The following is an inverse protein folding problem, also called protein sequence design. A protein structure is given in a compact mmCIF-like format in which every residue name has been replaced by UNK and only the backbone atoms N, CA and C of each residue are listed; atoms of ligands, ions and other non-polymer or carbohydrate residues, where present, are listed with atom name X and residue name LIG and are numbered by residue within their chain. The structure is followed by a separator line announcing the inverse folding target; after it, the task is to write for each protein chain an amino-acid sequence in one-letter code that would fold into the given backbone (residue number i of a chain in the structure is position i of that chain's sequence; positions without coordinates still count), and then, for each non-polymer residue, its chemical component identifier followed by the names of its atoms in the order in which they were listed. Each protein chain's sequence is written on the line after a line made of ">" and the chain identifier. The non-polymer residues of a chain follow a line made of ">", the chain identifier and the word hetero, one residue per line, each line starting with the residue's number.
data_IF_183824539993
#
_entry.id   IF_183824539993
#
_cell.length_a   1.000
_cell.length_b   1.000
_cell.length_c   1.000
_cell.angle_alpha   90.00
_cell.angle_beta   90.00
_cell.angle_gamma   90.00
#
_symmetry.space_group_name_H-M   'P 1'
#
loop_
_entity.id
_entity.type
_entity.pdbx_description
1 polymer ?
#
# COMPACT_ATOMS: atom_id res chain seq x y z
N UNK A 1 -21.83 3.90 -23.71
CA UNK A 1 -21.21 5.30 -22.61
C UNK A 1 -20.50 4.03 -21.83
N UNK A 2 -19.40 5.10 -21.87
CA UNK A 2 -18.09 3.66 -20.89
C UNK A 2 -18.28 4.29 -19.70
N UNK A 3 -18.57 3.45 -18.70
CA UNK A 3 -18.97 3.06 -17.17
C UNK A 3 -18.21 3.85 -16.63
N UNK A 4 -18.29 4.73 -16.02
CA UNK A 4 -17.48 5.60 -14.50
C UNK A 4 -16.21 4.55 -13.73
N UNK A 5 -17.03 3.41 -13.60
CA UNK A 5 -16.07 2.31 -13.32
C UNK A 5 -15.43 1.25 -14.11
N UNK A 6 -15.38 1.73 -15.27
CA UNK A 6 -14.34 1.27 -16.49
C UNK A 6 -13.08 1.51 -15.66
N UNK A 7 -12.15 0.18 -15.36
CA UNK A 7 -10.73 -0.35 -14.98
C UNK A 7 -9.80 -0.75 -15.95
N UNK A 8 -10.24 -1.12 -16.99
CA UNK A 8 -9.92 -1.76 -17.91
C UNK A 8 -8.79 -0.95 -18.79
N UNK A 9 -7.26 -1.75 -18.48
CA UNK A 9 -6.13 -0.94 -18.65
C UNK A 9 -5.20 0.31 -17.96
N UNK A 10 -6.13 -0.09 -16.85
CA UNK A 10 -5.59 0.87 -15.85
C UNK A 10 -4.45 -0.12 -15.21
N UNK A 11 -3.38 0.68 -14.90
CA UNK A 11 -1.79 0.46 -14.11
C UNK A 11 -2.17 0.40 -12.53
N UNK A 12 -2.27 -0.26 -11.85
CA UNK A 12 -1.79 -0.60 -10.35
C UNK A 12 -0.67 -0.77 -9.88
N UNK A 13 -0.04 -0.29 -8.93
CA UNK A 13 1.05 -1.15 -7.90
C UNK A 13 0.42 -1.21 -6.37
N UNK A 14 0.90 -2.12 -5.89
CA UNK A 14 0.60 -2.97 -4.89
C UNK A 14 1.55 -3.52 -3.83
N UNK A 15 2.01 -2.35 -2.77
CA UNK A 15 2.93 -2.46 -1.65
C UNK A 15 2.21 -3.45 -0.96
N UNK A 16 3.06 -5.36 -0.67
CA UNK A 16 2.69 -6.16 0.09
C UNK A 16 1.54 -6.81 -0.55
N UNK A 17 2.06 -6.81 -1.99
CA UNK A 17 0.79 -7.59 -2.56
C UNK A 17 0.65 -8.89 -3.04
N UNK A 18 2.00 -9.53 -2.44
CA UNK A 18 2.31 -10.62 -2.25
C UNK A 18 1.51 -11.35 -0.57
N UNK A 19 0.61 -10.32 0.29
CA UNK A 19 0.73 -10.63 1.61
C UNK A 19 -1.21 -10.69 1.04
N UNK A 20 -1.76 -11.39 2.47
CA UNK A 20 -3.52 -11.92 2.70
C UNK A 20 -4.28 -10.91 1.94
N UNK A 21 -4.20 -9.02 2.06
CA UNK A 21 -4.88 -8.52 1.60
C UNK A 21 -4.78 -7.63 0.37
N UNK A 22 -3.14 -7.70 0.23
CA UNK A 22 -2.72 -7.30 -1.19
C UNK A 22 -2.90 -8.56 -2.29
N UNK A 23 -2.54 -9.21 -2.01
CA UNK A 23 -2.88 -10.50 -3.14
C UNK A 23 -4.85 -10.27 -3.45
N UNK A 24 -5.08 -10.29 -2.66
CA UNK A 24 -6.77 -10.07 -2.79
C UNK A 24 -7.00 -9.12 -3.54
N UNK A 25 -6.48 -7.92 -3.21
CA UNK A 25 -6.83 -6.27 -4.61
C UNK A 25 -6.23 -6.57 -5.25
N UNK A 26 -4.87 -7.12 -5.71
CA UNK A 26 -4.30 -7.63 -7.02
C UNK A 26 -5.09 -8.26 -7.82
N UNK A 27 -5.93 -9.55 -6.89
CA UNK A 27 -6.29 -10.63 -8.12
C UNK A 27 -8.50 -9.93 -8.40
N UNK A 28 -9.03 -9.09 -7.52
CA UNK A 28 -9.91 -8.25 -8.08
C UNK A 28 -10.00 -7.28 -8.49
N UNK A 29 -8.78 -6.58 -8.48
CA UNK A 29 -8.34 -5.77 -9.73
C UNK A 29 -8.24 -6.24 -11.10
N UNK A 30 -7.21 -7.10 -11.24
CA UNK A 30 -7.19 -7.74 -12.34
C UNK A 30 -8.32 -8.48 -12.97
N UNK A 31 -9.27 -8.99 -12.27
CA UNK A 31 -10.55 -9.23 -13.08
C UNK A 31 -11.67 -8.66 -13.36
N UNK A 32 -10.96 -7.22 -12.97
CA UNK A 32 -11.62 -5.96 -14.06
C UNK A 32 -11.08 -5.15 -14.90
N UNK A 33 -9.61 -6.39 -15.28
CA UNK A 33 -9.00 -5.44 -16.43
C UNK A 33 -7.65 -4.93 -15.87
N UNK A 34 -7.62 -4.34 -14.91
CA UNK A 34 -6.36 -3.76 -14.10
C UNK A 34 -4.61 -4.78 -14.29
N UNK A 35 -4.39 -3.86 -15.30
CA UNK A 35 -2.75 -4.41 -15.18
C UNK A 35 -1.88 -4.02 -13.40
N UNK A 36 -1.44 -5.32 -13.00
CA UNK A 36 -1.21 -5.74 -11.52
C UNK A 36 0.18 -5.44 -11.33
N UNK A 37 0.64 -4.53 -10.72
CA UNK A 37 2.61 -4.66 -10.16
C UNK A 37 2.22 -5.43 -8.88
N UNK A 38 2.99 -6.15 -8.44
CA UNK A 38 3.37 -7.76 -6.96
C UNK A 38 4.23 -6.88 -6.77
N UNK A 39 4.54 -5.67 -5.74
CA UNK A 39 5.62 -4.95 -4.68
C UNK A 39 6.11 -6.27 -3.72
N UNK A 40 7.03 -6.54 -3.54
CA UNK A 40 7.16 -7.44 -2.47
C UNK A 40 8.60 -7.92 -2.25
N UNK A 41 9.43 -7.88 -0.68
CA UNK A 41 10.61 -7.96 -0.48
C UNK A 41 10.99 -9.81 -0.96
N UNK A 42 10.07 -10.44 -0.92
CA UNK A 42 10.41 -11.53 -1.52
C UNK A 42 9.97 -12.00 -3.37
N UNK A 43 11.18 -11.70 -4.10
CA UNK A 43 10.49 -11.92 -5.47
C UNK A 43 9.67 -13.13 -5.27
N UNK A 44 10.00 -14.67 -5.05
CA UNK A 44 9.20 -15.53 -5.24
C UNK A 44 7.67 -15.74 -5.06
N UNK A 45 7.73 -14.89 -3.99
CA UNK A 45 6.35 -14.45 -3.34
C UNK A 45 4.98 -13.57 -4.19
N UNK A 46 5.68 -12.79 -5.13
CA UNK A 46 5.42 -11.79 -5.62
C UNK A 46 4.67 -12.92 -6.95
N UNK A 47 5.79 -13.30 -7.37
CA UNK A 47 5.37 -14.14 -8.77
C UNK A 47 4.66 -15.29 -8.61
N UNK A 48 4.32 -16.06 -7.42
CA UNK A 48 3.85 -16.85 -6.77
C UNK A 48 2.29 -16.05 -7.25
N UNK A 49 2.08 -14.23 -6.46
CA UNK A 49 0.65 -14.01 -6.97
C UNK A 49 0.48 -13.73 -8.37
N UNK A 50 1.89 -13.04 -9.14
CA UNK A 50 1.66 -13.13 -10.62
C UNK A 50 1.08 -14.67 -10.87
N UNK A 51 1.82 -15.33 -10.99
CA UNK A 51 0.85 -16.99 -11.45
C UNK A 51 -0.53 -16.93 -11.43
N UNK A 52 -0.91 -16.43 -10.30
CA UNK A 52 -2.09 -17.01 -9.89
C UNK A 52 -3.50 -16.43 -10.55
N UNK A 53 -2.86 -14.89 -10.41
CA UNK A 53 -3.53 -14.16 -11.16
C UNK A 53 -3.77 -14.26 -12.79
N UNK A 54 -2.07 -14.48 -13.40
CA UNK A 54 -2.46 -14.92 -15.20
C UNK A 54 -3.28 -16.37 -15.10
N UNK A 55 -3.02 -17.15 -14.47
CA UNK A 55 -3.84 -18.74 -14.36
C UNK A 55 -5.31 -18.31 -14.36
N UNK A 56 -5.97 -17.07 -13.97
CA UNK A 56 -7.25 -16.93 -14.48
C UNK A 56 -7.57 -15.66 -15.29
N UNK A 57 -6.69 -15.62 -16.06
CA UNK A 57 -6.63 -14.62 -17.46
C UNK A 57 -6.47 -13.44 -16.82
N UNK A 58 -5.92 -12.88 -15.98
CA UNK A 58 -5.54 -11.29 -15.20
C UNK A 58 -4.09 -11.32 -16.03
N UNK A 59 -4.08 -10.07 -15.91
CA UNK A 59 -2.21 -9.25 -16.11
C UNK A 59 -1.99 -8.99 -15.31
N UNK A 60 -0.53 -9.30 -14.64
CA UNK A 60 0.37 -8.75 -13.77
C UNK A 60 1.87 -9.10 -14.11
N UNK A 61 2.31 -8.50 -12.70
CA UNK A 61 4.15 -8.58 -13.08
C UNK A 61 4.53 -8.05 -11.42
N UNK A 62 5.35 -9.02 -11.61
CA UNK A 62 6.22 -8.42 -10.22
C UNK A 62 7.20 -7.41 -10.15
N UNK A 63 7.66 -6.78 -8.60
CA UNK A 63 8.75 -6.23 -8.84
C UNK A 63 9.22 -6.53 -7.08
N UNK A 64 10.41 -6.67 -7.30
CA UNK A 64 11.38 -6.82 -5.88
C UNK A 64 11.37 -5.19 -5.40
N UNK A 65 11.18 -5.44 -4.29
CA UNK A 65 11.00 -4.12 -3.62
C UNK A 65 10.79 -3.64 -2.26
N UNK A 66 11.93 -3.25 -1.04
CA UNK A 66 11.63 -2.97 0.23
C UNK A 66 10.45 -1.58 0.33
N UNK A 67 9.48 -1.27 0.84
CA UNK A 67 9.21 -0.02 1.24
C UNK A 67 9.28 0.90 1.71
N UNK A 68 10.66 0.51 2.62
CA UNK A 68 11.70 1.47 3.45
C UNK A 68 13.21 1.53 2.61
N UNK A 69 13.08 1.22 1.28
CA UNK A 69 14.19 1.82 0.51
C UNK A 69 14.01 2.65 -0.41
N UNK A 70 13.93 3.68 -0.66
CA UNK A 70 13.65 4.82 -1.30
C UNK A 70 14.40 4.34 -3.09
N UNK A 71 15.78 4.06 -3.08
CA UNK A 71 16.08 3.84 -4.44
C UNK A 71 15.60 2.22 -4.89
N UNK A 72 15.37 1.25 -4.16
CA UNK A 72 14.50 0.48 -4.95
C UNK A 72 12.91 0.45 -4.86
N UNK A 73 12.48 1.69 -4.80
CA UNK A 73 11.17 2.36 -4.96
C UNK A 73 11.45 3.10 -6.53
N UNK A 74 12.48 3.82 -6.28
CA UNK A 74 13.11 4.54 -7.52
C UNK A 74 12.94 3.88 -9.17
N UNK A 75 13.80 2.84 -8.46
CA UNK A 75 13.77 1.67 -9.67
C UNK A 75 12.58 0.93 -9.91
N UNK A 76 11.63 0.76 -8.85
CA UNK A 76 10.20 0.17 -9.67
C UNK A 76 9.60 1.28 -10.09
N UNK A 77 9.66 2.57 -10.05
CA UNK A 77 8.94 3.47 -10.59
C UNK A 77 10.12 3.57 -12.13
N UNK A 78 10.81 3.68 -12.31
CA UNK A 78 11.54 3.50 -13.84
C UNK A 78 11.25 2.50 -14.67
N UNK A 79 10.91 1.29 -13.89
CA UNK A 79 10.22 0.53 -14.52
C UNK A 79 8.92 0.22 -14.91
N UNK A 80 8.00 0.77 -14.31
CA UNK A 80 6.20 1.09 -14.46
C UNK A 80 6.99 1.97 -15.84
N UNK A 81 7.43 3.42 -15.82
CA UNK A 81 7.31 4.43 -16.62
C UNK A 81 8.23 3.73 -18.03
N UNK A 82 9.34 3.16 -18.22
CA UNK A 82 9.77 2.24 -19.41
C UNK A 82 8.83 1.91 -19.81
N UNK A 83 7.80 0.44 -18.76
CA UNK A 83 7.02 -0.69 -19.40
C UNK A 83 6.02 0.04 -20.16
N UNK A 84 5.32 0.93 -19.12
CA UNK A 84 3.81 1.30 -19.84
C UNK A 84 3.57 2.74 -19.57
N UNK A 85 4.84 3.41 -19.34
CA UNK A 85 4.36 4.78 -19.59
C UNK A 85 3.63 5.98 -18.56
N UNK A 86 2.94 4.97 -17.38
CA UNK A 86 1.87 5.43 -16.66
C UNK A 86 2.06 4.89 -15.01
N UNK A 87 1.20 5.20 -14.68
CA UNK A 87 0.81 4.43 -13.19
C UNK A 87 -0.88 5.18 -13.44
N UNK A 88 -1.77 4.21 -12.65
CA UNK A 88 -2.79 5.26 -12.55
C UNK A 88 -3.41 5.19 -10.96
N UNK A 89 -2.95 3.53 -10.10
CA UNK A 89 -3.34 3.70 -9.09
C UNK A 89 -2.25 2.99 -7.93
N UNK A 90 -1.73 3.59 -6.69
CA UNK A 90 -1.23 3.33 -6.40
C UNK A 90 -1.91 2.69 -4.32
N UNK A 91 -1.48 1.38 -4.51
CA UNK A 91 -2.01 0.82 -3.47
C UNK A 91 -1.10 0.93 -2.29
N UNK A 92 -1.28 1.36 -0.63
CA UNK A 92 -0.23 1.30 0.00
C UNK A 92 -0.88 -0.05 0.73
N UNK A 93 -0.02 -1.57 0.66
CA UNK A 93 -0.90 -3.00 1.48
C UNK A 93 0.14 -3.10 1.81
N UNK A 94 1.80 -2.37 2.26
CA UNK A 94 2.53 -2.95 3.31
C UNK A 94 2.57 -2.36 4.68
N UNK A 95 2.36 -3.58 5.39
CA UNK A 95 1.83 -3.22 7.02
C UNK A 95 1.67 -4.61 6.97
N UNK A 96 1.68 -4.32 8.95
CA UNK A 96 1.57 -5.58 9.65
C UNK A 96 1.51 -5.11 11.33
N UNK A 97 1.55 -6.17 11.83
CA UNK A 97 2.49 -6.09 13.51
C UNK A 97 3.13 -7.16 13.41
N UNK A 98 4.13 -7.36 14.81
CA UNK A 98 4.63 -8.17 15.06
C UNK A 98 4.82 -8.85 16.43
N UNK A 99 5.15 -10.12 16.57
CA UNK A 99 5.15 -10.48 18.13
C UNK A 99 5.84 -9.87 18.94
N UNK A 100 6.81 -9.24 18.55
CA UNK A 100 7.61 -8.53 19.54
C UNK A 100 7.27 -7.14 20.03
N UNK A 101 6.26 -6.42 19.23
CA UNK A 101 5.46 -5.42 19.42
C UNK A 101 3.79 -5.54 19.83
N UNK A 102 3.53 -6.94 20.43
CA UNK A 102 2.57 -7.48 21.05
C UNK A 102 2.56 -7.82 22.39
N UNK A 103 1.76 -6.72 23.29
CA UNK A 103 2.02 -7.15 24.60
C UNK A 103 1.14 -8.86 24.86
N UNK A 104 1.39 -9.45 25.70
CA UNK A 104 0.79 -10.55 25.88
C UNK A 104 0.03 -10.43 27.39
N UNK A 105 -0.69 -11.34 27.42
CA UNK A 105 -2.12 -11.44 28.87
C UNK A 105 -1.28 -11.08 30.15
N UNK A 106 0.19 -11.50 30.39
CA UNK A 106 1.14 -11.35 31.31
C UNK A 106 2.31 -10.28 31.23
N UNK A 107 1.97 -9.54 29.96
CA UNK A 107 2.79 -8.25 30.25
C UNK A 107 2.00 -6.95 30.34
N UNK A 108 2.76 -6.02 30.83
CA UNK A 108 2.15 -4.97 30.83
C UNK A 108 3.30 -3.47 29.51
N UNK A 109 2.51 -2.57 29.36
CA UNK A 109 3.45 -1.24 28.26
C UNK A 109 4.35 -1.22 28.44
N UNK A 110 4.67 -1.49 29.62
CA UNK A 110 6.62 -0.90 30.35
C UNK A 110 7.47 -2.26 29.73
N UNK A 111 6.77 -3.48 29.50
CA UNK A 111 7.70 -4.60 28.99
C UNK A 111 8.40 -4.41 27.42
N UNK A 112 7.24 -3.66 26.72
CA UNK A 112 7.83 -3.26 25.28
C UNK A 112 8.89 -3.19 24.92
N UNK A 113 9.75 -3.87 23.91
CA UNK A 113 11.00 -3.39 23.56
C UNK A 113 10.66 -2.31 22.08
N UNK A 114 11.12 -0.79 22.86
CA UNK A 114 11.51 -0.03 21.88
C UNK A 114 11.98 -0.41 20.33
N UNK A 115 13.01 -1.69 20.24
CA UNK A 115 13.34 -1.63 19.30
C UNK A 115 12.27 -2.35 17.92
N UNK A 116 11.47 -3.09 18.77
CA UNK A 116 9.91 -4.14 18.23
C UNK A 116 9.05 -3.00 17.87
N UNK A 117 8.89 -2.44 18.49
CA UNK A 117 7.70 -0.93 18.43
C UNK A 117 8.13 0.23 17.31
N UNK A 118 9.84 0.33 16.87
CA UNK A 118 10.59 1.03 16.07
C UNK A 118 10.18 0.34 14.82
N UNK A 119 10.17 -1.02 15.07
CA UNK A 119 9.99 -1.99 13.87
C UNK A 119 8.56 -1.73 12.80
N UNK A 120 7.47 -1.89 13.67
CA UNK A 120 6.38 -1.85 13.33
C UNK A 120 5.68 -0.34 12.98
N UNK A 121 5.94 1.00 13.64
CA UNK A 121 6.36 2.02 13.06
C UNK A 121 6.67 2.74 11.95
N UNK A 122 8.07 2.25 11.53
CA UNK A 122 8.82 2.13 10.52
C UNK A 122 8.00 1.27 9.03
N UNK A 123 7.56 0.05 9.36
CA UNK A 123 6.88 -0.55 8.27
C UNK A 123 5.46 0.16 7.93
N UNK A 124 5.06 0.34 9.06
CA UNK A 124 3.16 0.97 8.70
C UNK A 124 3.26 2.23 8.06
N UNK A 125 4.23 3.29 9.06
CA UNK A 125 4.13 4.51 8.67
C UNK A 125 5.25 4.81 7.16
N UNK A 126 5.93 4.53 7.53
CA UNK A 126 7.47 5.22 6.69
C UNK A 126 6.78 4.09 5.61
N UNK A 127 6.65 2.71 5.55
CA UNK A 127 6.55 2.14 4.42
C UNK A 127 5.07 1.90 3.62
N UNK A 128 4.18 3.50 4.05
CA UNK A 128 3.39 3.96 3.30
C UNK A 128 3.63 5.52 3.03
N UNK A 129 4.29 6.36 3.59
CA UNK A 129 4.84 7.39 3.21
C UNK A 129 5.51 7.54 2.22
N UNK A 130 7.11 6.59 1.99
CA UNK A 130 7.57 6.22 1.41
C UNK A 130 7.39 6.14 -0.37
N UNK A 131 6.76 4.85 -0.19
CA UNK A 131 5.97 4.58 -1.82
C UNK A 131 5.05 6.14 -2.14
N UNK A 132 4.09 6.17 -1.02
CA UNK A 132 3.85 7.48 -1.67
C UNK A 132 4.30 8.85 -2.33
N UNK A 133 5.06 9.32 -1.14
CA UNK A 133 6.39 10.26 -1.68
C UNK A 133 6.83 9.92 -3.28
N UNK A 134 6.93 8.73 -3.32
CA UNK A 134 7.80 8.07 -4.50
C UNK A 134 7.11 8.31 -5.90
N UNK A 135 5.79 7.66 -5.99
CA UNK A 135 5.07 7.55 -7.25
C UNK A 135 3.77 8.94 -6.92
N UNK A 136 4.01 9.37 -5.97
CA UNK A 136 3.44 10.97 -6.47
C UNK A 136 3.79 11.71 -7.35
N UNK A 137 4.97 11.67 -7.37
CA UNK A 137 5.52 12.28 -8.63
C UNK A 137 4.85 11.99 -9.98
N UNK A 138 5.23 10.64 -10.25
CA UNK A 138 4.05 10.19 -11.74
C UNK A 138 2.70 10.80 -11.72
N UNK A 139 1.70 11.12 -10.74
CA UNK A 139 0.22 11.69 -10.62
C UNK A 139 0.53 12.60 -10.88
N UNK A 140 1.29 13.73 -10.45
CA UNK A 140 1.61 14.90 -10.30
C UNK A 140 1.60 15.74 -11.96
N UNK A 141 2.85 14.66 -12.59
CA UNK A 141 3.14 14.68 -13.92
C UNK A 141 2.18 14.48 -14.44
N UNK A 142 1.40 13.71 -14.53
CA UNK A 142 0.03 12.97 -15.25
C UNK A 142 -1.13 14.01 -14.85
N UNK A 143 -1.36 14.64 -13.80
CA UNK A 143 -2.64 15.60 -13.66
C UNK A 143 -3.34 14.62 -12.74
N UNK A 144 -3.47 13.22 -12.81
CA UNK A 144 -3.88 12.36 -12.57
C UNK A 144 -3.77 10.78 -11.65
N UNK A 145 -4.63 10.57 -10.31
CA UNK A 145 -3.89 8.87 -9.84
C UNK A 145 -4.95 8.93 -9.06
N UNK A 146 -4.35 7.72 -8.42
CA UNK A 146 -5.27 7.52 -7.30
C UNK A 146 -4.31 6.21 -6.08
N UNK A 147 -4.56 6.74 -5.24
CA UNK A 147 -3.34 6.31 -3.91
C UNK A 147 -4.48 5.77 -3.09
N UNK A 148 -4.39 4.64 -2.47
CA UNK A 148 -5.35 4.05 -1.54
C UNK A 148 -3.95 3.57 -0.37
N UNK A 149 -4.55 3.89 1.05
CA UNK A 149 -3.59 3.70 2.08
C UNK A 149 -4.06 2.58 2.92
N UNK A 150 -3.63 1.44 3.24
CA UNK A 150 -4.45 0.44 4.02
C UNK A 150 -4.65 0.99 5.53
N UNK A 151 -5.13 1.44 6.20
CA UNK A 151 -5.50 1.28 7.63
C UNK A 151 -6.25 0.10 8.11
N UNK A 152 -6.68 0.97 9.51
CA UNK A 152 -7.65 -0.60 10.12
C UNK A 152 -7.95 0.22 11.10
N UNK A 153 -9.72 -0.32 11.39
CA UNK A 153 -10.64 -0.13 12.49
C UNK A 153 -9.91 -0.15 13.94
N UNK A 154 -8.44 -0.38 13.82
CA UNK A 154 -7.44 0.17 15.11
C UNK A 154 -6.93 1.63 15.43
N UNK A 155 -7.35 1.98 14.25
CA UNK A 155 -6.97 3.86 14.34
C UNK A 155 -7.87 4.28 15.08
N UNK A 156 -9.19 4.01 14.94
CA UNK A 156 -10.67 4.79 15.68
C UNK A 156 -10.84 4.28 16.64
N UNK A 157 -10.53 2.78 17.27
CA UNK A 157 -10.59 2.25 18.62
C UNK A 157 -9.64 1.48 19.25
N UNK A 158 -9.86 1.65 20.20
CA UNK A 158 -7.98 1.29 20.51
C UNK A 158 -8.66 -0.25 21.21
N UNK A 159 -7.21 -0.75 20.01
CA UNK A 159 -7.15 -2.27 19.95
C UNK A 159 -6.02 -2.86 20.83
N UNK A 160 -6.33 -3.48 22.12
CA UNK A 160 -5.48 -3.89 23.16
C UNK A 160 -4.55 -4.40 22.46
N UNK A 161 -3.62 -4.46 23.40
CA UNK A 161 -2.19 -5.49 23.03
C UNK A 161 -0.82 -4.82 21.79
N UNK A 162 -1.46 -3.90 21.08
CA UNK A 162 -0.68 -3.71 19.44
C UNK A 162 -0.87 -2.42 19.70
N UNK A 163 -0.26 -1.48 20.53
CA UNK A 163 -0.70 -0.31 20.39
C UNK A 163 0.61 0.72 19.71
N UNK A 164 1.64 -0.32 19.13
CA UNK A 164 2.18 0.42 17.74
C UNK A 164 1.62 0.65 16.76
N UNK A 165 1.21 -0.44 16.48
CA UNK A 165 0.21 -0.71 15.06
C UNK A 165 -1.12 0.40 14.72
N UNK A 166 -1.80 -0.03 16.22
CA UNK A 166 -3.25 0.88 16.39
C UNK A 166 -2.59 2.45 16.14
N UNK A 167 -1.78 2.93 16.59
CA UNK A 167 -0.96 3.94 16.63
C UNK A 167 -0.60 4.53 15.23
N UNK A 168 0.07 3.54 14.75
CA UNK A 168 0.55 3.61 12.99
C UNK A 168 -0.48 3.80 12.24
N UNK A 169 -1.65 2.84 12.45
CA UNK A 169 -2.61 3.78 11.70
C UNK A 169 -3.73 4.31 11.36
N UNK A 170 -3.55 5.21 13.27
CA UNK A 170 -4.25 6.45 13.28
C UNK A 170 -3.04 7.29 12.48
N UNK A 171 -1.80 7.02 12.79
CA UNK A 171 -0.98 8.19 12.05
C UNK A 171 -1.42 8.26 10.03
N UNK A 172 -1.62 7.04 9.42
CA UNK A 172 -1.68 6.44 8.20
C UNK A 172 -3.34 7.16 8.12
N UNK A 173 -3.71 7.67 8.76
CA UNK A 173 -5.87 8.14 8.67
C UNK A 173 -4.92 9.50 8.43
N UNK A 174 -4.67 10.84 9.33
CA UNK A 174 -4.19 11.30 9.11
C UNK A 174 -3.06 11.90 8.10
N UNK A 175 -2.03 11.42 7.75
CA UNK A 175 -1.05 11.16 6.63
C UNK A 175 -2.29 11.27 5.27
N UNK A 176 -2.92 10.69 5.27
CA UNK A 176 -4.26 10.01 4.08
C UNK A 176 -4.44 11.70 4.10
N UNK A 177 -5.58 12.09 4.58
CA UNK A 177 -6.21 13.95 4.76
C UNK A 177 -5.50 14.35 4.50
N UNK A 178 -4.18 14.47 5.11
CA UNK A 178 -3.34 15.29 4.41
C UNK A 178 -2.68 15.36 3.09
N UNK A 179 -2.12 14.23 3.00
CA UNK A 179 -1.75 14.10 0.92
C UNK A 179 -2.89 14.55 0.40
N UNK A 180 -4.39 14.17 0.49
CA UNK A 180 -5.37 14.48 -0.63
C UNK A 180 -5.41 15.89 -0.79
N UNK A 181 -5.44 16.74 0.66
CA UNK A 181 -5.64 18.44 -0.07
C UNK A 181 -4.13 18.51 -0.55
N UNK A 182 -2.98 18.29 -0.04
CA UNK A 182 -1.63 18.82 -0.87
C UNK A 182 -1.56 18.34 -2.20
N UNK A 183 -2.01 17.22 -2.34
CA UNK A 183 -1.32 17.00 -4.16
C UNK A 183 -2.96 17.52 -4.93
N UNK A 184 -4.40 17.64 -4.34
CA UNK A 184 -5.30 18.60 -5.07
C UNK A 184 -4.84 20.00 -4.73
N UNK A 185 -5.14 20.56 -4.20
CA UNK A 185 -3.94 21.84 -3.78
C UNK A 185 -3.13 22.24 -4.82
N UNK A 186 -2.34 21.46 -5.02
CA UNK A 186 -0.71 21.92 -5.62
C UNK A 186 -1.11 21.26 -7.28
N UNK A 187 -1.74 20.01 -7.78
CA UNK A 187 -1.80 19.58 -8.89
C UNK A 187 -3.37 19.13 -9.83
N UNK A 188 -4.62 19.73 -8.83
CA UNK A 188 -5.60 19.42 -8.92
C UNK A 188 -6.35 18.42 -9.18
N UNK A 189 -7.74 18.24 -8.98
CA UNK A 189 -9.00 17.21 -8.61
C UNK A 189 -8.71 15.75 -9.23
N UNK A 190 -8.12 15.82 -9.92
CA UNK A 190 -7.85 14.59 -10.58
C UNK A 190 -6.90 13.88 -9.81
N UNK A 191 -6.52 13.62 -9.14
CA UNK A 191 -5.43 13.28 -7.93
C UNK A 191 -6.08 12.89 -6.89
N UNK A 192 -6.72 11.29 -6.53
CA UNK A 192 -7.48 11.57 -5.25
C UNK A 192 -6.45 10.47 -4.15
N UNK A 193 -6.44 10.42 -2.98
CA UNK A 193 -5.72 9.99 -1.85
C UNK A 193 -7.10 9.63 -1.00
N UNK A 194 -6.96 8.67 -1.07
CA UNK A 194 -8.16 7.61 0.40
C UNK A 194 -7.75 6.47 0.74
N UNK A 195 -8.17 6.18 2.39
CA UNK A 195 -8.12 5.29 3.26
C UNK A 195 -9.20 4.21 3.03
N UNK A 196 -8.66 2.89 2.93
CA UNK A 196 -9.45 1.69 3.76
C UNK A 196 -9.33 1.48 5.08
N UNK A 197 -10.33 1.16 5.50
CA UNK A 197 -9.76 1.21 7.12
C UNK A 197 -10.86 -0.29 7.41
N UNK A 198 -9.97 -1.78 7.01
CA UNK A 198 -10.70 -3.41 7.44
C UNK A 198 -11.08 -3.30 9.11
N UNK A 199 -11.89 -4.09 9.07
CA UNK A 199 -12.45 -4.53 10.35
C UNK A 199 -11.80 -5.49 11.06
N UNK A 200 -12.49 -6.50 12.08
CA UNK A 200 -12.10 -7.24 12.45
C UNK A 200 -13.18 -8.29 11.77
N UNK A 201 -12.56 -9.87 11.64
CA UNK A 201 -13.15 -10.81 10.88
C UNK A 201 -13.00 -11.90 12.10
#
# INVERSE_FOLDING_TARGET
>A
MDSIFNLKGKIALITGGAGVLGSNFANVLAEQGVITGIVSQSIEKANTTVAAIESNGGKAFAIQANVLNKEELEKAKDFIVKKYGRLDILINAAGGNMPGATISPDQAIYDLQTADLQKVIDLNIIGTMLPSQVFSELFAQQKQGNIINISSAAAQRPLTRVVGYAASKAAIDNFTQWMAVELATKYGEGIRVNAISPGFS
#
